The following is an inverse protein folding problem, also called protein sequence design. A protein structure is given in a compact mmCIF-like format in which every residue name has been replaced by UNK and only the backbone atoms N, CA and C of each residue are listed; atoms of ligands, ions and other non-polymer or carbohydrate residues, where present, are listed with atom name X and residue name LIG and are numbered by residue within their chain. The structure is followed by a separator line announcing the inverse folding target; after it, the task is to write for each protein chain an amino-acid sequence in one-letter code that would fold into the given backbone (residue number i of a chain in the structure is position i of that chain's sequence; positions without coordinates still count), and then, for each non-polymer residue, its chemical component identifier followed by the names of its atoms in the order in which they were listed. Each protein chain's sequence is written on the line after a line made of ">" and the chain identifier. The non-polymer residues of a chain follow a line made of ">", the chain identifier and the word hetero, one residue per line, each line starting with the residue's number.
data_IF_027670967582
#
_entry.id   IF_027670967582
#
_cell.length_a   1.000
_cell.length_b   1.000
_cell.length_c   1.000
_cell.angle_alpha   90.00
_cell.angle_beta   90.00
_cell.angle_gamma   90.00
#
_symmetry.space_group_name_H-M   'P 1'
#
loop_
_entity.id
_entity.type
_entity.pdbx_description
1 polymer ?
#
# COMPACT_ATOMS: atom_id res chain seq x y z
N UNK A 1 -18.53 -14.78 -2.35
CA UNK A 1 -19.48 -15.55 -3.43
C UNK A 1 -20.63 -14.68 -4.03
N UNK A 2 -20.90 -15.33 -5.30
CA UNK A 2 -22.15 -14.46 -6.22
C UNK A 2 -22.61 -15.66 -6.78
N UNK A 3 -23.59 -15.25 -7.12
CA UNK A 3 -24.09 -17.38 -7.59
C UNK A 3 -25.57 -16.33 -8.34
N UNK A 4 -26.28 -16.88 -9.46
CA UNK A 4 -27.01 -16.47 -9.91
C UNK A 4 -27.91 -17.81 -9.93
N UNK A 5 -29.62 -17.57 -9.51
CA UNK A 5 -30.65 -18.79 -9.50
C UNK A 5 -31.79 -18.00 -9.19
N UNK A 6 -33.14 -18.60 -10.10
CA UNK A 6 -34.24 -17.86 -10.42
C UNK A 6 -34.93 -17.85 -8.68
N UNK A 7 -34.46 -19.03 -7.71
CA UNK A 7 -35.29 -19.22 -6.53
C UNK A 7 -34.39 -20.05 -5.97
N UNK A 8 -34.95 -20.24 -4.55
CA UNK A 8 -33.52 -20.73 -3.51
C UNK A 8 -33.64 -22.28 -3.12
N UNK A 9 -34.76 -22.67 -4.39
CA UNK A 9 -34.94 -24.09 -4.64
C UNK A 9 -34.15 -24.60 -6.03
N UNK A 10 -33.84 -23.55 -6.65
CA UNK A 10 -33.60 -23.71 -8.41
C UNK A 10 -31.12 -24.05 -8.41
N UNK A 11 -31.49 -25.00 -9.07
CA UNK A 11 -29.55 -24.80 -9.17
C UNK A 11 -29.10 -23.35 -9.90
N UNK A 12 -28.27 -22.89 -9.20
CA UNK A 12 -27.65 -22.06 -10.06
C UNK A 12 -26.93 -22.38 -11.05
N UNK A 13 -27.24 -21.62 -12.25
CA UNK A 13 -26.48 -21.72 -13.64
C UNK A 13 -25.08 -21.21 -13.54
N UNK A 14 -25.20 -20.13 -12.85
CA UNK A 14 -23.41 -19.08 -12.52
C UNK A 14 -23.26 -18.82 -11.18
N UNK A 15 -21.86 -18.83 -11.14
CA UNK A 15 -21.26 -18.48 -10.04
C UNK A 15 -19.97 -17.68 -9.67
N UNK A 16 -20.01 -16.62 -8.94
CA UNK A 16 -18.68 -15.58 -9.00
C UNK A 16 -17.55 -15.51 -7.99
N UNK A 17 -16.29 -15.95 -7.90
CA UNK A 17 -16.01 -15.18 -6.48
C UNK A 17 -14.90 -14.36 -6.63
N UNK A 18 -15.35 -13.74 -5.77
CA UNK A 18 -14.04 -12.19 -5.76
C UNK A 18 -13.29 -12.07 -4.97
N UNK A 19 -11.61 -12.37 -4.99
CA UNK A 19 -10.86 -12.66 -4.16
C UNK A 19 -10.15 -10.85 -3.98
N UNK A 20 -9.73 -10.79 -2.68
CA UNK A 20 -9.10 -9.53 -2.77
C UNK A 20 -7.52 -10.94 -1.84
N UNK A 21 -6.80 -10.27 -2.74
CA UNK A 21 -5.03 -10.75 -2.53
C UNK A 21 -4.24 -9.88 -2.04
N UNK A 22 -3.80 -9.93 -0.92
CA UNK A 22 -2.55 -9.16 -0.39
C UNK A 22 -1.53 -9.78 -1.17
N UNK A 23 -0.42 -8.77 -1.80
CA UNK A 23 0.40 -9.20 -2.53
C UNK A 23 1.79 -9.11 -1.69
N UNK A 24 3.12 -9.88 -2.15
CA UNK A 24 4.26 -9.65 -1.73
C UNK A 24 5.31 -9.01 -2.70
N UNK A 25 6.01 -8.90 -2.32
CA UNK A 25 7.44 -8.61 -3.22
C UNK A 25 7.94 -9.81 -4.15
N UNK A 26 7.84 -9.09 -5.31
CA UNK A 26 8.08 -9.94 -6.71
C UNK A 26 6.99 -10.51 -7.30
N UNK A 27 5.55 -10.17 -6.58
CA UNK A 27 4.59 -10.56 -7.00
C UNK A 27 3.92 -9.96 -8.15
N UNK A 28 3.35 -9.90 -9.31
CA UNK A 28 2.25 -9.51 -10.25
C UNK A 28 0.98 -9.58 -10.51
N UNK A 29 0.30 -8.85 -11.10
CA UNK A 29 -1.37 -9.06 -11.25
C UNK A 29 -0.96 -10.32 -12.26
N UNK A 30 -0.34 -10.53 -13.58
CA UNK A 30 -0.30 -11.79 -14.15
C UNK A 30 0.14 -12.77 -13.48
N UNK A 31 0.82 -12.84 -12.38
CA UNK A 31 1.53 -14.33 -11.90
C UNK A 31 0.46 -14.52 -10.89
N UNK A 32 0.03 -13.67 -10.35
CA UNK A 32 -1.15 -13.65 -8.96
C UNK A 32 -2.98 -14.36 -10.21
N UNK A 33 -3.18 -13.72 -11.29
CA UNK A 33 -4.48 -14.42 -11.96
C UNK A 33 -3.40 -16.08 -12.65
N UNK A 34 -2.60 -16.20 -12.71
CA UNK A 34 -1.82 -17.41 -13.54
C UNK A 34 -1.98 -18.59 -12.40
N UNK A 35 -1.92 -18.30 -11.17
CA UNK A 35 -1.79 -19.23 -10.35
C UNK A 35 -3.21 -19.56 -9.37
N UNK A 36 -4.00 -18.82 -9.75
CA UNK A 36 -5.76 -19.49 -9.75
C UNK A 36 -5.82 -20.01 -11.49
N UNK A 37 -5.35 -19.74 -12.57
CA UNK A 37 -5.72 -20.17 -13.83
C UNK A 37 -5.02 -21.74 -13.63
N UNK A 38 -4.13 -22.29 -12.95
CA UNK A 38 -3.54 -23.15 -12.92
C UNK A 38 -4.15 -24.42 -11.53
N UNK A 39 -4.95 -23.72 -10.58
CA UNK A 39 -5.53 -24.36 -9.76
C UNK A 39 -6.82 -25.73 -10.30
N UNK A 40 -6.33 -27.05 -10.12
CA UNK A 40 -6.52 -28.17 -10.90
C UNK A 40 -8.20 -28.38 -10.99
N UNK A 41 -8.98 -27.49 -10.34
CA UNK A 41 -10.45 -26.93 -10.77
C UNK A 41 -10.74 -26.29 -12.08
N UNK A 42 -9.94 -25.16 -12.15
CA UNK A 42 -10.11 -24.16 -13.27
C UNK A 42 -9.65 -24.91 -14.53
N UNK A 43 -8.44 -25.66 -14.37
CA UNK A 43 -8.27 -26.69 -15.50
C UNK A 43 -9.39 -27.72 -16.63
N UNK A 44 -9.84 -28.30 -15.19
CA UNK A 44 -10.67 -29.02 -15.61
C UNK A 44 -11.65 -28.56 -16.50
N UNK A 45 -12.73 -27.34 -16.05
CA UNK A 45 -13.47 -26.79 -16.06
C UNK A 45 -13.46 -26.16 -17.65
N UNK A 46 -11.98 -25.70 -17.92
CA UNK A 46 -11.13 -25.04 -18.60
C UNK A 46 -11.91 -23.54 -19.13
N UNK A 47 -12.93 -23.77 -20.70
CA UNK A 47 -13.41 -22.18 -21.01
C UNK A 47 -14.70 -21.65 -20.26
N UNK A 48 -15.09 -22.59 -19.42
CA UNK A 48 -16.01 -22.66 -18.15
C UNK A 48 -16.49 -21.71 -16.98
N UNK A 49 -14.73 -21.34 -16.95
CA UNK A 49 -14.02 -20.74 -15.55
C UNK A 49 -13.51 -19.62 -16.60
N UNK A 50 -13.63 -18.21 -15.93
CA UNK A 50 -13.10 -17.27 -16.36
C UNK A 50 -12.38 -16.32 -15.19
N UNK A 51 -11.61 -16.41 -15.42
CA UNK A 51 -10.42 -15.47 -14.31
C UNK A 51 -9.83 -14.25 -14.60
N UNK A 52 -10.72 -13.39 -14.18
CA UNK A 52 -9.57 -11.90 -14.23
C UNK A 52 -10.24 -10.94 -13.36
N UNK A 53 -9.04 -9.52 -13.95
CA UNK A 53 -8.93 -8.93 -12.61
C UNK A 53 -10.43 -7.97 -12.50
N UNK A 54 -10.63 -7.70 -11.33
CA UNK A 54 -11.76 -6.87 -10.65
C UNK A 54 -11.63 -5.36 -11.43
N UNK A 55 -12.55 -4.99 -11.66
CA UNK A 55 -12.76 -3.64 -12.34
C UNK A 55 -13.59 -2.78 -11.08
N UNK A 56 -13.35 -1.61 -11.04
CA UNK A 56 -14.11 -0.53 -10.16
C UNK A 56 -15.18 0.07 -11.19
N UNK A 57 -15.89 -0.22 -11.16
CA UNK A 57 -17.08 0.51 -12.36
C UNK A 57 -17.82 1.44 -11.52
N UNK A 58 -17.94 1.74 -10.35
CA UNK A 58 -19.23 2.41 -9.67
C UNK A 58 -18.88 4.10 -9.59
N UNK A 59 -19.72 4.64 -10.28
CA UNK A 59 -19.89 5.63 -10.38
C UNK A 59 -19.33 6.82 -8.83
N UNK A 60 -18.79 8.20 -9.21
CA UNK A 60 -18.24 8.76 -8.58
C UNK A 60 -19.60 9.58 -7.94
N UNK A 61 -19.44 10.73 -6.61
CA UNK A 61 -20.46 11.40 -6.25
C UNK A 61 -21.17 12.31 -7.29
N UNK A 62 -20.45 12.73 -8.76
CA UNK A 62 -20.38 13.52 -10.02
C UNK A 62 -21.45 12.70 -10.48
N UNK A 63 -21.70 11.53 -10.23
CA UNK A 63 -22.35 10.09 -11.58
C UNK A 63 -21.65 9.99 -12.51
N UNK A 64 -20.01 10.08 -12.56
CA UNK A 64 -19.36 9.82 -13.46
C UNK A 64 -18.44 8.54 -13.16
N UNK A 65 -18.33 7.28 -14.43
CA UNK A 65 -17.53 5.93 -13.78
C UNK A 65 -16.40 6.36 -14.35
N UNK A 66 -15.24 5.76 -13.95
CA UNK A 66 -14.13 6.08 -14.32
C UNK A 66 -13.41 4.72 -14.36
N UNK A 67 -13.68 3.44 -14.96
CA UNK A 67 -13.33 2.25 -14.86
C UNK A 67 -11.46 2.29 -14.45
N UNK A 68 -11.47 1.36 -13.31
CA UNK A 68 -9.37 1.65 -13.01
C UNK A 68 -9.85 0.07 -12.13
N UNK A 69 -8.53 -0.35 -12.92
CA UNK A 69 -8.08 -1.75 -12.45
C UNK A 69 -7.93 -1.85 -11.08
N UNK A 70 -8.66 -2.88 -10.23
CA UNK A 70 -8.66 -3.30 -9.12
C UNK A 70 -7.03 -3.70 -8.55
N UNK A 71 -5.74 -3.28 -8.88
CA UNK A 71 -4.64 -3.76 -8.92
C UNK A 71 -3.70 -2.34 -8.35
N UNK A 72 -3.13 -2.90 -6.98
CA UNK A 72 -2.33 -1.91 -6.58
C UNK A 72 -0.83 -2.73 -6.08
N UNK A 73 0.29 -2.29 -6.92
CA UNK A 73 1.38 -2.85 -7.00
C UNK A 73 2.35 -3.08 -5.38
N UNK A 74 2.70 -3.93 -5.05
CA UNK A 74 3.61 -3.55 -3.95
C UNK A 74 4.89 -3.00 -4.53
N UNK A 75 5.11 -2.41 -3.16
CA UNK A 75 6.88 -1.45 -3.53
C UNK A 75 7.59 -1.67 -2.03
N UNK A 76 9.11 -1.78 -2.35
CA UNK A 76 10.00 -1.72 -1.71
C UNK A 76 11.30 -0.64 -2.22
N UNK A 77 11.15 -0.26 -0.36
CA UNK A 77 12.64 0.85 -0.05
C UNK A 77 13.78 -0.30 -0.05
N UNK A 78 14.69 0.52 -0.50
CA UNK A 78 16.58 -0.09 0.61
C UNK A 78 16.06 0.78 1.56
N UNK A 79 16.69 0.36 2.91
CA UNK A 79 16.98 1.22 3.78
C UNK A 79 17.97 2.56 3.34
N UNK A 80 18.86 2.28 2.71
CA UNK A 80 20.01 3.44 2.38
C UNK A 80 19.43 4.47 1.73
N UNK A 81 18.04 4.34 0.93
CA UNK A 81 17.72 5.52 0.01
C UNK A 81 17.51 6.66 0.49
N UNK A 82 17.91 7.76 0.06
CA UNK A 82 18.09 8.97 0.67
C UNK A 82 16.98 9.41 1.30
N UNK A 83 15.13 9.47 0.30
CA UNK A 83 14.12 9.41 1.40
C UNK A 83 13.70 8.55 2.79
N UNK A 84 14.51 7.18 2.72
CA UNK A 84 13.96 6.82 4.09
C UNK A 84 15.27 7.43 4.75
N UNK A 85 16.75 7.56 5.10
CA UNK A 85 17.47 8.18 5.31
C UNK A 85 17.04 9.31 6.08
N UNK A 86 16.37 10.36 5.26
CA UNK A 86 15.98 11.66 5.51
C UNK A 86 14.78 11.61 6.74
N UNK A 87 14.35 10.52 7.27
CA UNK A 87 13.10 10.70 7.89
C UNK A 87 14.07 10.02 9.22
N UNK A 88 14.83 9.03 9.02
CA UNK A 88 16.13 8.27 10.09
C UNK A 88 16.49 9.27 10.46
N UNK A 89 17.23 10.21 10.13
CA UNK A 89 17.89 11.03 10.31
C UNK A 89 17.32 12.61 10.88
N UNK A 90 15.96 12.72 10.33
CA UNK A 90 15.21 14.00 10.98
C UNK A 90 14.90 13.11 12.55
N UNK A 91 14.59 12.06 12.91
CA UNK A 91 14.62 11.59 14.53
C UNK A 91 15.55 11.57 14.73
N UNK A 92 16.86 11.11 14.27
CA UNK A 92 17.97 11.35 15.33
C UNK A 92 18.20 12.64 15.78
N UNK A 93 18.42 13.29 14.41
CA UNK A 93 18.58 15.13 15.07
C UNK A 93 17.45 15.83 15.73
N UNK A 94 16.10 15.25 15.75
CA UNK A 94 15.49 15.92 16.98
C UNK A 94 15.20 15.26 18.50
N UNK A 95 15.63 14.03 18.15
CA UNK A 95 15.24 13.22 19.70
C UNK A 95 16.46 11.87 19.75
N UNK A 96 17.40 11.81 19.24
CA UNK A 96 18.75 10.81 18.99
C UNK A 96 18.05 9.36 19.27
N UNK A 97 18.17 8.55 19.92
CA UNK A 97 17.79 6.89 19.97
C UNK A 97 16.54 6.58 20.80
N UNK A 98 15.84 7.91 20.84
CA UNK A 98 14.63 8.33 22.35
C UNK A 98 13.35 7.55 21.29
N UNK A 99 13.13 6.81 21.64
CA UNK A 99 11.49 6.22 21.17
C UNK A 99 10.61 7.56 21.70
N UNK A 100 9.89 7.81 20.79
CA UNK A 100 9.43 9.14 20.46
C UNK A 100 7.70 8.65 20.03
N UNK A 101 6.70 9.56 21.11
CA UNK A 101 5.29 8.86 20.30
C UNK A 101 4.24 9.16 21.85
N UNK A 102 3.32 8.26 21.45
CA UNK A 102 2.14 7.71 22.89
C UNK A 102 3.43 6.68 23.88
N UNK A 103 3.05 6.11 24.79
CA UNK A 103 3.77 5.66 25.80
C UNK A 103 2.58 4.59 26.22
N UNK A 104 1.48 4.47 25.94
CA UNK A 104 0.29 3.72 26.72
C UNK A 104 0.24 2.18 26.35
N UNK A 105 -1.23 1.80 26.76
CA UNK A 105 -1.53 0.68 26.76
C UNK A 105 -1.06 -0.42 25.75
N UNK A 106 -0.86 0.25 24.19
CA UNK A 106 -0.16 -1.12 23.50
C UNK A 106 1.38 -1.45 23.93
N UNK A 107 2.09 -0.73 24.75
CA UNK A 107 2.94 -1.47 24.93
C UNK A 107 3.44 -2.41 25.23
N UNK A 108 2.29 -3.68 25.57
CA UNK A 108 2.20 -5.19 25.54
C UNK A 108 2.72 -6.04 24.63
N UNK A 109 2.49 -4.93 23.11
CA UNK A 109 2.39 -5.42 21.61
C UNK A 109 3.35 -4.83 21.01
N UNK A 110 4.21 -3.75 21.29
CA UNK A 110 5.19 -3.32 21.13
C UNK A 110 6.14 -3.50 22.12
N UNK A 111 6.13 -4.58 22.79
CA UNK A 111 7.61 -5.03 23.96
C UNK A 111 8.42 -5.77 22.90
N UNK A 112 8.25 -5.59 21.57
CA UNK A 112 9.65 -6.10 20.64
C UNK A 112 10.85 -4.60 21.59
N UNK A 113 11.96 -5.37 21.93
CA UNK A 113 12.82 -4.28 21.79
C UNK A 113 13.26 -3.80 20.71
N UNK A 114 13.11 -2.53 21.04
CA UNK A 114 13.65 -1.30 19.19
C UNK A 114 15.15 -2.15 19.05
N UNK A 115 15.32 -1.95 18.07
CA UNK A 115 17.06 -2.52 17.47
C UNK A 115 17.65 -1.32 18.12
N UNK A 116 18.91 -1.48 18.75
CA UNK A 116 19.17 -0.93 19.55
C UNK A 116 20.08 0.40 18.54
N UNK A 117 20.16 1.44 18.78
CA UNK A 117 20.53 2.41 17.68
C UNK A 117 20.03 3.11 16.72
N UNK A 118 18.97 2.98 16.59
CA UNK A 118 18.43 3.21 15.32
C UNK A 118 16.43 3.48 15.45
N UNK A 119 15.67 4.61 14.89
CA UNK A 119 14.10 4.18 14.20
C UNK A 119 14.49 2.98 14.02
N UNK A 120 12.79 2.29 14.11
CA UNK A 120 12.45 1.30 13.11
C UNK A 120 11.84 1.56 11.95
N UNK A 121 12.82 1.27 10.70
CA UNK A 121 11.95 1.01 9.47
C UNK A 121 11.29 -0.25 9.11
N UNK A 122 10.47 -0.70 8.83
CA UNK A 122 9.48 -1.96 9.02
C UNK A 122 8.86 -1.91 7.39
N UNK A 123 7.81 -3.29 7.44
CA UNK A 123 7.04 -3.14 6.41
C UNK A 123 5.71 -2.25 6.87
N UNK A 124 4.90 -2.07 6.61
CA UNK A 124 3.47 -1.63 5.81
C UNK A 124 2.84 -2.85 5.67
N UNK A 125 1.45 -2.89 6.33
CA UNK A 125 0.77 -4.33 6.18
C UNK A 125 -0.41 -3.94 5.36
N UNK A 126 -0.88 -2.61 5.71
CA UNK A 126 -2.06 -2.10 4.67
C UNK A 126 -1.83 -1.15 3.44
N UNK A 127 -2.18 -1.08 2.32
CA UNK A 127 -2.59 -0.30 1.21
C UNK A 127 -2.48 1.44 1.49
N UNK A 128 -2.05 2.04 0.99
CA UNK A 128 -1.59 3.59 1.29
C UNK A 128 -1.93 4.06 -0.15
N UNK A 129 -1.64 5.45 -0.31
CA UNK A 129 -1.32 6.47 -1.90
C UNK A 129 -0.13 5.80 -2.45
N UNK A 130 1.16 5.92 -1.56
CA UNK A 130 2.30 4.71 -2.24
C UNK A 130 2.16 3.69 -3.11
N UNK A 131 0.81 3.15 -3.42
CA UNK A 131 0.53 2.21 -4.16
C UNK A 131 0.98 3.20 -5.30
N UNK A 132 0.23 3.66 -5.54
CA UNK A 132 0.31 4.39 -6.50
C UNK A 132 1.63 5.34 -7.32
N UNK A 133 1.95 5.93 -6.22
CA UNK A 133 3.49 6.49 -6.53
C UNK A 133 4.44 6.36 -6.53
N UNK A 134 5.00 5.27 -5.76
CA UNK A 134 5.99 4.66 -6.16
C UNK A 134 5.81 3.23 -6.76
N UNK A 135 4.50 2.81 -6.60
CA UNK A 135 3.93 0.95 -7.28
C UNK A 135 4.01 1.22 -8.34
N UNK A 136 3.33 2.32 -9.05
CA UNK A 136 3.05 2.59 -10.50
C UNK A 136 4.08 2.91 -11.11
N UNK A 137 4.47 4.50 -10.56
CA UNK A 137 5.48 5.34 -11.33
C UNK A 137 6.69 5.30 -10.50
N UNK A 138 6.94 4.58 -9.86
CA UNK A 138 8.63 4.44 -9.34
C UNK A 138 9.01 5.60 -8.66
N UNK A 139 7.90 6.55 -8.18
CA UNK A 139 8.46 8.24 -7.51
C UNK A 139 8.63 7.74 -6.09
N UNK A 140 9.81 7.95 -5.89
CA UNK A 140 10.24 7.37 -4.18
C UNK A 140 9.44 7.51 -3.14
N UNK A 141 8.50 6.86 -2.49
CA UNK A 141 7.60 7.37 -1.04
C UNK A 141 8.23 6.36 0.17
N UNK A 142 7.89 7.01 1.24
CA UNK A 142 7.98 6.16 2.25
C UNK A 142 6.76 6.45 3.20
N UNK A 143 6.29 5.76 3.84
CA UNK A 143 5.24 5.93 4.91
C UNK A 143 5.61 6.65 6.64
N UNK A 144 4.72 6.97 6.65
CA UNK A 144 5.34 8.25 8.24
C UNK A 144 4.09 8.83 8.64
N UNK A 145 3.55 8.24 9.86
CA UNK A 145 1.88 9.12 10.20
C UNK A 145 1.85 9.07 11.96
N UNK A 146 0.83 9.63 12.31
CA UNK A 146 0.33 9.58 13.95
C UNK A 146 -0.44 8.23 13.71
N UNK A 147 -0.59 7.48 15.23
CA UNK A 147 -1.44 6.25 15.25
C UNK A 147 -0.70 5.22 15.35
N UNK A 148 -1.21 4.12 16.00
CA UNK A 148 -0.58 2.79 16.03
C UNK A 148 -1.56 1.70 14.91
N UNK A 149 -0.68 0.80 14.46
CA UNK A 149 -1.16 0.03 13.59
C UNK A 149 -2.60 -0.80 13.78
N UNK A 150 -2.25 -0.83 15.25
CA UNK A 150 -3.70 -1.95 15.87
C UNK A 150 -4.57 -1.22 16.20
N UNK A 151 -4.87 0.44 15.98
CA UNK A 151 -5.93 1.22 15.39
C UNK A 151 -6.47 1.07 14.47
N UNK A 152 -5.98 1.22 13.77
CA UNK A 152 -6.06 0.94 11.95
C UNK A 152 -7.65 -0.18 11.81
N UNK A 153 -8.71 0.50 10.79
CA UNK A 153 -10.00 -0.19 11.21
C UNK A 153 -9.96 -1.00 12.72
N UNK A 154 -9.98 -0.40 13.45
CA UNK A 154 -10.78 -1.13 14.95
C UNK A 154 -11.79 -0.02 15.46
N UNK A 155 -12.61 -0.94 16.41
CA UNK A 155 -13.51 0.07 16.36
C UNK A 155 -13.23 1.25 17.65
N UNK A 156 -13.93 2.62 17.18
CA UNK A 156 -13.24 3.34 17.57
C UNK A 156 -12.20 3.90 17.70
N UNK A 157 -11.50 3.98 16.67
CA UNK A 157 -10.35 4.13 16.09
C UNK A 157 -9.74 5.60 16.55
N UNK A 158 -8.58 5.92 17.39
CA UNK A 158 -8.16 6.78 17.78
C UNK A 158 -6.76 6.85 17.21
N UNK A 159 -6.43 8.30 17.75
CA UNK A 159 -4.73 8.87 17.07
C UNK A 159 -4.75 9.37 18.81
N UNK A 160 -3.34 9.41 19.08
CA UNK A 160 -2.99 10.10 20.36
C UNK A 160 -2.43 11.71 19.56
N UNK A 161 -3.04 12.74 20.65
CA UNK A 161 -2.27 14.07 20.60
C UNK A 161 -0.99 14.48 20.03
N UNK A 162 -0.20 13.35 21.56
CA UNK A 162 1.19 13.90 21.23
C UNK A 162 2.13 12.90 20.04
N UNK A 163 1.30 11.88 19.05
CA UNK A 163 1.50 11.65 17.67
C UNK A 163 1.25 12.62 16.91
N UNK A 164 0.75 13.25 16.69
CA UNK A 164 0.27 14.13 16.28
C UNK A 164 1.32 15.23 16.16
N UNK A 165 1.74 16.21 17.11
CA UNK A 165 2.76 17.31 17.43
C UNK A 165 3.92 15.91 16.84
N UNK A 166 4.44 15.12 17.36
CA UNK A 166 5.49 14.44 16.70
C UNK A 166 6.01 14.25 15.67
N UNK A 167 4.70 13.80 14.74
CA UNK A 167 4.54 14.01 13.25
C UNK A 167 4.70 15.29 12.79
N UNK A 168 4.12 15.94 12.92
CA UNK A 168 4.12 17.57 12.69
C UNK A 168 5.79 17.96 12.72
N UNK A 169 6.54 17.69 13.71
CA UNK A 169 7.82 18.21 13.93
C UNK A 169 9.11 16.95 13.14
N UNK A 170 8.35 15.98 13.02
CA UNK A 170 9.34 15.01 12.14
C UNK A 170 9.30 15.18 10.79
N UNK A 171 7.80 15.54 9.82
CA UNK A 171 7.58 16.37 8.96
C UNK A 171 8.36 18.18 8.36
N UNK A 172 8.57 18.86 9.40
CA UNK A 172 9.07 19.93 9.24
C UNK A 172 10.52 19.89 9.36
N UNK A 173 11.32 19.00 9.91
CA UNK A 173 12.79 18.56 9.51
C UNK A 173 13.42 18.14 8.20
N UNK A 174 12.62 17.02 7.72
CA UNK A 174 12.36 16.21 6.95
C UNK A 174 13.22 16.82 5.38
N UNK A 175 12.83 18.07 5.14
CA UNK A 175 12.80 18.82 3.63
C UNK A 175 14.38 19.32 3.94
N UNK A 176 14.78 19.72 5.18
CA UNK A 176 15.90 20.22 5.80
C UNK A 176 17.63 18.90 5.13
N UNK A 177 16.75 17.60 5.69
CA UNK A 177 17.39 16.90 5.74
C UNK A 177 17.61 15.41 4.21
N UNK A 178 16.84 16.04 3.66
CA UNK A 178 16.55 14.81 2.69
C UNK A 178 17.78 16.10 1.59
N UNK A 179 18.45 14.73 0.86
CA UNK A 179 19.50 14.40 0.18
C UNK A 179 19.28 13.51 -1.24
N UNK A 180 18.74 13.90 -2.39
CA UNK A 180 18.24 13.57 -3.35
C UNK A 180 19.57 12.97 -3.54
N UNK A 181 19.90 12.11 -4.21
CA UNK A 181 20.60 11.09 -4.75
C UNK A 181 21.10 12.12 -6.08
N UNK A 182 22.29 12.38 -6.66
CA UNK A 182 22.73 13.29 -7.84
C UNK A 182 22.28 11.94 -9.19
N UNK A 183 21.41 11.52 -9.27
CA UNK A 183 20.29 11.04 -10.36
C UNK A 183 19.87 12.61 -10.55
N UNK A 184 20.11 13.03 -11.89
CA UNK A 184 19.73 13.88 -13.08
C UNK A 184 18.56 13.15 -13.43
N UNK A 185 17.17 12.61 -12.25
CA UNK A 185 16.31 12.65 -12.83
C UNK A 185 15.50 13.22 -14.30
N UNK A 186 15.51 12.88 -15.15
CA UNK A 186 15.62 13.05 -16.55
C UNK A 186 13.94 13.15 -16.46
N UNK A 187 13.33 14.50 -15.90
CA UNK A 187 12.14 14.69 -15.56
C UNK A 187 11.56 14.96 -17.07
N UNK A 188 12.37 15.04 -18.58
CA UNK A 188 12.32 14.51 -20.08
C UNK A 188 11.06 13.28 -20.12
N UNK A 189 12.00 12.36 -19.62
CA UNK A 189 11.46 11.01 -19.54
C UNK A 189 9.99 10.16 -19.13
N UNK A 190 10.21 10.80 -17.39
CA UNK A 190 8.90 11.50 -16.66
C UNK A 190 7.54 12.03 -17.12
N UNK A 191 8.07 12.74 -17.99
CA UNK A 191 6.70 13.59 -19.09
C UNK A 191 6.60 12.85 -20.25
N UNK A 192 7.09 12.32 -20.61
CA UNK A 192 7.10 11.51 -21.88
C UNK A 192 6.14 10.05 -21.33
N UNK A 193 6.68 9.62 -20.63
CA UNK A 193 5.70 8.09 -20.06
C UNK A 193 4.22 8.96 -19.31
N UNK A 194 4.07 10.20 -18.83
CA UNK A 194 2.70 10.53 -18.96
C UNK A 194 1.93 10.60 -20.28
N UNK A 195 2.63 11.31 -21.14
CA UNK A 195 1.77 11.65 -22.73
C UNK A 195 1.38 10.14 -23.32
N UNK A 196 2.44 8.88 -23.02
CA UNK A 196 2.10 7.87 -23.33
C UNK A 196 1.06 6.96 -23.20
N UNK A 197 0.70 7.12 -22.00
CA UNK A 197 -0.26 6.32 -21.43
C UNK A 197 -1.44 6.91 -21.15
N UNK A 198 -1.52 8.37 -21.27
CA UNK A 198 -3.32 8.82 -21.22
C UNK A 198 -3.94 9.25 -22.81
N UNK A 199 -3.09 7.90 -23.60
CA UNK A 199 -4.11 8.65 -24.55
C UNK A 199 -4.62 6.94 -25.48
N UNK A 200 -4.65 6.05 -24.88
CA UNK A 200 -5.97 4.96 -24.91
C UNK A 200 -7.17 4.51 -24.18
#
# INVERSE_FOLDING_TARGET
>A
IFYTSPSRCAVADSCAISIDRRMTAGETWDSCLEEIRQLPAVQKYGDDVKVSMYMYDRPAWTGEVYETECFFPTWINKESAAHVQALVDAHHALWGDKRIGHADADQKRDAMPLREGRPLTDKWTFSTNCVSIQGRYGIPCVGFGPGAESQAHAPNEITWKQDLVTCAALYAAVPGLYKPENKTADVTEFRQSLTDNDIR
#
